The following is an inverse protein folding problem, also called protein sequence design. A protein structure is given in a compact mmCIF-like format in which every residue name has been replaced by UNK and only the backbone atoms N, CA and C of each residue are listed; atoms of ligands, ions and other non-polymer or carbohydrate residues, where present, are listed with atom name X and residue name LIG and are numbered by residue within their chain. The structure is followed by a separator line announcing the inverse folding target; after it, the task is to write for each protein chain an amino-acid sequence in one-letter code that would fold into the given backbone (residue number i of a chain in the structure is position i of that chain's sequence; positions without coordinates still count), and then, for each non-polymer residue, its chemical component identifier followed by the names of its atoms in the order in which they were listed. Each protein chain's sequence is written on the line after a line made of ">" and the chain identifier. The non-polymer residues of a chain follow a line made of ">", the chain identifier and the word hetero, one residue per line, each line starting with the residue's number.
data_IF_234703354720
#
_entry.id   IF_234703354720
#
_cell.length_a   1.000
_cell.length_b   1.000
_cell.length_c   1.000
_cell.angle_alpha   90.00
_cell.angle_beta   90.00
_cell.angle_gamma   90.00
#
_symmetry.space_group_name_H-M   'P 1'
#
loop_
_entity.id
_entity.type
_entity.pdbx_description
1 polymer ?
#
# COMPACT_ATOMS: atom_id res chain seq x y z
N UNK A 1 13.58 20.14 -14.32
CA UNK A 1 13.07 20.43 -12.46
C UNK A 1 13.92 18.93 -12.20
N UNK A 2 14.67 19.63 -10.98
CA UNK A 2 15.32 18.30 -10.55
C UNK A 2 14.45 17.95 -9.64
N UNK A 3 14.31 16.57 -8.84
CA UNK A 3 13.71 15.82 -7.74
C UNK A 3 14.17 16.76 -6.67
N UNK A 4 13.19 16.59 -5.82
CA UNK A 4 13.60 17.21 -4.35
C UNK A 4 14.36 16.61 -3.65
N UNK A 5 15.63 17.55 -2.82
CA UNK A 5 16.25 16.65 -1.57
C UNK A 5 15.14 15.96 -0.53
N UNK A 6 13.77 16.82 -0.34
CA UNK A 6 13.00 16.28 0.85
C UNK A 6 12.08 15.13 -0.04
N UNK A 7 11.73 15.03 -1.23
CA UNK A 7 11.64 13.92 -2.06
C UNK A 7 12.07 12.03 -1.55
N UNK A 8 13.80 12.70 -1.90
CA UNK A 8 14.67 11.44 -1.54
C UNK A 8 14.92 11.39 -0.48
N UNK A 9 14.48 12.42 0.58
CA UNK A 9 14.67 12.26 2.06
C UNK A 9 13.43 10.87 2.62
N UNK A 10 11.99 11.38 2.26
CA UNK A 10 10.72 10.66 2.30
C UNK A 10 10.96 9.17 1.82
N UNK A 11 11.66 9.02 0.33
CA UNK A 11 12.22 7.90 -0.06
C UNK A 11 13.01 6.62 0.91
N UNK A 12 13.82 7.22 1.59
CA UNK A 12 14.76 7.02 2.62
C UNK A 12 14.47 6.67 3.81
N UNK A 13 13.25 7.07 4.11
CA UNK A 13 12.43 6.84 5.37
C UNK A 13 11.43 5.89 5.24
N UNK A 14 10.80 5.92 4.65
CA UNK A 14 9.88 4.76 3.89
C UNK A 14 11.04 3.60 3.68
N UNK A 15 12.24 3.30 3.06
CA UNK A 15 13.18 2.08 3.20
C UNK A 15 13.49 1.59 4.37
N UNK A 16 13.86 2.59 5.45
CA UNK A 16 14.14 2.24 6.94
C UNK A 16 13.21 2.10 7.46
N UNK A 17 11.83 2.34 7.25
CA UNK A 17 10.17 2.13 8.07
C UNK A 17 10.13 0.71 7.53
N UNK A 18 10.31 0.07 6.27
CA UNK A 18 10.06 -1.25 5.53
C UNK A 18 10.91 -2.12 6.65
N UNK A 19 12.27 -1.91 6.56
CA UNK A 19 13.34 -2.68 7.32
C UNK A 19 12.37 -3.08 8.61
N UNK A 20 12.50 -2.11 9.43
CA UNK A 20 11.59 -2.38 10.47
C UNK A 20 10.69 -2.70 10.81
N UNK A 21 9.53 -3.76 9.58
CA UNK A 21 8.60 -3.92 9.59
C UNK A 21 8.54 -5.85 9.22
N UNK A 22 7.79 -6.69 9.56
CA UNK A 22 7.92 -7.79 8.75
C UNK A 22 7.97 -7.84 7.42
N UNK A 23 8.24 -8.91 6.77
CA UNK A 23 8.33 -8.86 5.17
C UNK A 23 7.04 -8.18 4.48
N UNK A 24 5.97 -8.86 5.06
CA UNK A 24 5.06 -8.56 4.56
C UNK A 24 3.87 -7.07 4.15
N UNK A 25 4.53 -6.93 5.83
CA UNK A 25 4.23 -5.22 5.97
C UNK A 25 5.36 -4.17 5.41
N UNK A 26 6.59 -4.55 5.51
CA UNK A 26 7.46 -4.14 4.66
C UNK A 26 7.48 -3.60 3.01
N UNK A 27 7.16 -5.16 2.80
CA UNK A 27 7.06 -5.22 0.87
C UNK A 27 5.80 -3.71 1.13
N UNK A 28 4.73 -3.89 1.96
CA UNK A 28 3.57 -2.89 1.79
C UNK A 28 3.78 -1.39 1.99
N UNK A 29 4.73 -1.28 2.51
CA UNK A 29 5.43 0.22 2.93
C UNK A 29 5.72 0.32 1.40
N UNK A 30 6.65 -0.21 1.02
CA UNK A 30 6.66 -0.09 0.08
C UNK A 30 6.36 -0.09 -1.44
N UNK A 31 5.24 -0.98 -1.40
CA UNK A 31 4.21 -0.81 -2.59
C UNK A 31 3.16 0.83 -2.60
N UNK A 32 2.74 1.14 -1.15
CA UNK A 32 2.35 2.16 -0.52
C UNK A 32 2.72 3.48 -0.86
N UNK A 33 4.14 3.44 -0.72
CA UNK A 33 5.27 4.51 -0.91
C UNK A 33 4.88 4.79 -2.76
N UNK A 34 5.67 3.62 -3.23
CA UNK A 34 5.64 3.90 -4.77
C UNK A 34 4.02 4.33 -5.24
N UNK A 35 2.93 3.83 -4.86
CA UNK A 35 1.54 4.19 -5.11
C UNK A 35 1.23 5.66 -4.67
N UNK A 36 1.63 6.28 -3.26
CA UNK A 36 1.27 7.40 -2.83
C UNK A 36 2.13 8.79 -3.94
N UNK A 37 3.63 8.03 -4.27
CA UNK A 37 4.53 8.71 -5.13
C UNK A 37 3.66 9.29 -6.16
N UNK A 38 3.18 8.01 -6.99
CA UNK A 38 3.24 8.31 -8.32
C UNK A 38 1.56 9.56 -8.41
N UNK A 39 0.91 9.47 -7.29
CA UNK A 39 -0.19 10.10 -7.35
C UNK A 39 0.32 11.50 -6.70
N UNK A 40 1.24 12.07 -6.34
CA UNK A 40 1.75 13.30 -6.29
C UNK A 40 1.73 14.18 -7.10
N UNK A 41 1.93 15.67 -7.04
CA UNK A 41 1.59 16.51 -8.10
C UNK A 41 2.73 16.26 -9.29
N UNK A 42 2.34 16.82 -10.67
CA UNK A 42 2.80 16.72 -11.48
C UNK A 42 4.51 16.49 -11.70
N UNK A 43 5.27 16.86 -10.48
CA UNK A 43 6.97 17.44 -10.48
C UNK A 43 7.16 16.00 -11.05
N UNK A 44 8.59 16.06 -10.94
CA UNK A 44 9.42 14.58 -11.35
C UNK A 44 9.64 13.87 -10.23
N UNK A 45 9.38 12.64 -9.86
CA UNK A 45 9.12 11.42 -9.21
C UNK A 45 10.51 11.06 -8.42
N UNK A 46 11.33 10.57 -7.26
CA UNK A 46 11.98 9.94 -6.69
C UNK A 46 11.48 8.17 -7.62
N UNK A 47 12.87 7.44 -7.96
CA UNK A 47 12.97 6.30 -7.93
C UNK A 47 11.77 5.67 -7.32
N UNK A 48 11.08 4.52 -7.80
CA UNK A 48 10.25 3.54 -7.23
C UNK A 48 11.24 2.56 -6.18
N UNK A 49 10.59 2.07 -4.96
CA UNK A 49 11.45 1.34 -4.17
C UNK A 49 11.20 -0.35 -4.79
N UNK A 50 12.11 -0.40 -4.75
CA UNK A 50 12.10 -2.24 -5.13
C UNK A 50 12.19 -2.98 -3.35
N UNK A 51 11.15 -3.74 -3.08
CA UNK A 51 10.86 -4.44 -1.95
C UNK A 51 12.89 -5.47 -1.76
N UNK A 52 13.05 -5.67 -2.53
CA UNK A 52 14.78 -6.06 -2.20
C UNK A 52 16.30 -5.13 -1.70
N UNK A 53 15.16 -3.65 -2.38
CA UNK A 53 15.92 -2.59 -1.76
C UNK A 53 15.85 -2.83 0.00
N UNK A 54 14.64 -2.62 0.58
CA UNK A 54 14.89 -3.14 1.83
C UNK A 54 14.76 -4.42 2.91
N UNK A 55 14.68 -5.76 1.60
CA UNK A 55 15.19 -6.95 1.91
C UNK A 55 16.15 -7.62 0.89
N UNK A 56 16.78 -7.56 0.83
CA UNK A 56 17.77 -7.79 0.15
C UNK A 56 18.39 -9.05 -0.11
N UNK A 57 17.95 -10.23 0.91
CA UNK A 57 18.24 -11.84 0.97
C UNK A 57 16.82 -12.51 0.38
N UNK A 58 15.74 -11.70 0.06
CA UNK A 58 14.69 -12.33 -0.62
C UNK A 58 14.46 -12.58 -1.94
N UNK A 59 14.40 -13.96 -2.04
CA UNK A 59 14.45 -14.44 -3.52
C UNK A 59 13.42 -13.24 -4.76
N UNK A 60 14.19 -13.41 -6.00
CA UNK A 60 12.83 -12.86 -7.01
C UNK A 60 11.70 -13.35 -6.77
N UNK A 61 11.19 -14.78 -6.56
CA UNK A 61 10.20 -15.21 -6.75
C UNK A 61 9.22 -14.97 -5.64
N UNK A 62 9.67 -14.66 -4.32
CA UNK A 62 9.00 -14.52 -2.88
C UNK A 62 8.80 -12.58 -2.92
N UNK A 63 9.98 -12.41 -3.58
CA UNK A 63 9.58 -10.87 -3.56
C UNK A 63 8.20 -10.16 -4.45
N UNK A 64 8.09 -10.55 -5.68
CA UNK A 64 7.23 -10.86 -6.98
C UNK A 64 5.79 -11.29 -6.12
N UNK A 65 5.76 -12.74 -5.48
CA UNK A 65 4.94 -12.88 -4.42
C UNK A 65 4.30 -12.07 -3.64
N UNK A 66 5.10 -11.06 -2.45
CA UNK A 66 4.63 -10.52 -1.74
C UNK A 66 4.19 -8.91 -2.07
N UNK A 67 4.74 -8.56 -3.30
CA UNK A 67 4.59 -7.70 -4.09
C UNK A 67 2.83 -7.87 -4.61
N UNK A 68 1.95 -9.13 -5.13
CA UNK A 68 1.52 -9.15 -5.63
C UNK A 68 0.36 -9.17 -4.58
N UNK A 69 0.94 -9.62 -3.43
CA UNK A 69 -0.30 -9.88 -2.55
C UNK A 69 -0.40 -8.62 -1.76
N UNK A 70 0.49 -7.67 -1.94
CA UNK A 70 0.20 -5.97 -1.69
C UNK A 70 -0.54 -5.40 -2.34
N UNK A 71 -0.74 -5.61 -3.54
CA UNK A 71 -2.04 -5.18 -5.16
C UNK A 71 -2.97 -6.18 -4.72
N UNK A 72 -3.28 -7.06 -4.49
CA UNK A 72 -4.47 -7.66 -4.59
C UNK A 72 -4.79 -7.14 -3.21
N UNK A 73 -4.50 -6.90 -1.85
CA UNK A 73 -5.32 -5.80 -0.79
C UNK A 73 -5.47 -4.50 -1.19
N UNK A 74 -4.49 -3.32 -2.08
CA UNK A 74 -4.87 -2.45 -2.72
C UNK A 74 -6.22 -2.70 -3.22
N UNK A 75 -6.45 -3.50 -4.28
CA UNK A 75 -7.63 -4.16 -5.22
C UNK A 75 -8.97 -4.19 -4.10
N UNK A 76 -8.47 -5.23 -2.89
CA UNK A 76 -9.97 -5.69 -2.16
C UNK A 76 -10.55 -4.18 -1.16
N UNK A 77 -9.19 -3.51 -0.88
CA UNK A 77 -9.75 -2.49 0.13
C UNK A 77 -10.90 -1.27 -0.68
N UNK A 78 -10.98 -1.19 -1.97
CA UNK A 78 -11.96 -0.68 -3.02
C UNK A 78 -13.43 -1.22 -2.18
N UNK A 79 -13.82 -2.22 -2.02
CA UNK A 79 -15.14 -2.66 -1.71
C UNK A 79 -15.95 -2.26 -0.06
N UNK A 80 -15.16 -2.07 0.93
CA UNK A 80 -15.22 -1.43 2.32
C UNK A 80 -15.13 -0.04 2.23
N UNK A 81 -14.00 0.31 1.40
CA UNK A 81 -14.26 1.75 0.84
C UNK A 81 -15.49 2.60 -0.05
N UNK A 82 -16.33 1.93 -0.57
CA UNK A 82 -17.56 2.26 -1.03
C UNK A 82 -18.37 1.99 -0.19
N UNK A 83 -18.40 0.56 0.09
CA UNK A 83 -19.76 0.41 1.42
C UNK A 83 -19.66 1.87 2.47
N UNK A 84 -18.02 2.21 2.56
CA UNK A 84 -17.63 3.52 3.84
C UNK A 84 -18.48 4.90 3.08
N UNK A 85 -18.75 5.15 1.55
CA UNK A 85 -18.66 5.78 1.23
C UNK A 85 -20.83 6.00 0.68
N UNK A 86 -20.70 4.71 0.47
CA UNK A 86 -22.56 4.67 0.70
C UNK A 86 -23.07 4.56 -0.67
N UNK A 87 -22.12 3.73 -1.49
CA UNK A 87 -22.49 3.23 -2.76
C UNK A 87 -23.57 2.29 -3.39
N UNK A 88 -24.34 2.99 -4.04
CA UNK A 88 -25.36 2.25 -4.05
C UNK A 88 -25.65 0.31 -4.32
N UNK A 89 -24.49 0.12 -5.20
CA UNK A 89 -23.91 -1.16 -5.61
C UNK A 89 -23.51 -1.89 -4.42
N UNK A 90 -23.47 -1.95 -3.37
CA UNK A 90 -22.88 -1.76 -2.33
C UNK A 90 -24.15 -2.20 -1.18
N UNK A 91 -24.08 -3.63 -0.80
CA UNK A 91 -25.77 -4.24 -0.02
C UNK A 91 -25.26 -4.36 1.21
N UNK A 92 -23.84 -4.17 2.11
CA UNK A 92 -23.50 -4.59 3.60
C UNK A 92 -22.94 -3.34 4.13
N UNK A 93 -23.13 -3.24 5.76
CA UNK A 93 -21.99 -2.64 5.97
C UNK A 93 -20.63 -2.24 5.98
N UNK A 94 -19.98 -1.24 6.49
CA UNK A 94 -18.46 -0.81 6.41
C UNK A 94 -18.23 -2.13 7.32
N UNK A 95 -18.33 -2.25 8.28
CA UNK A 95 -17.70 -2.99 9.16
C UNK A 95 -18.00 -4.41 8.70
N UNK A 96 -18.80 -5.24 8.08
CA UNK A 96 -19.21 -6.10 7.68
C UNK A 96 -18.25 -6.15 6.54
N UNK A 97 -18.01 -5.23 5.08
CA UNK A 97 -17.17 -5.65 4.52
C UNK A 97 -15.41 -5.47 4.85
N UNK A 98 -15.18 -4.89 6.18
CA UNK A 98 -13.66 -4.10 6.29
C UNK A 98 -13.24 -5.52 7.03
N UNK A 99 -14.25 -6.38 7.74
CA UNK A 99 -14.08 -7.92 8.37
C UNK A 99 -13.62 -8.68 6.92
N UNK A 100 -14.59 -8.76 6.18
CA UNK A 100 -14.15 -9.57 5.19
C UNK A 100 -13.05 -9.01 4.13
N UNK A 101 -12.67 -7.44 3.89
CA UNK A 101 -11.08 -7.91 3.38
C UNK A 101 -10.50 -8.47 4.09
N UNK A 102 -10.12 -7.88 5.73
CA UNK A 102 -9.33 -8.71 6.50
C UNK A 102 -8.85 -10.23 6.21
N UNK A 103 -10.13 -10.75 6.39
CA UNK A 103 -9.78 -12.19 6.47
C UNK A 103 -9.41 -12.37 4.64
N UNK A 104 -9.87 -12.41 3.86
CA UNK A 104 -9.10 -12.10 2.39
C UNK A 104 -7.92 -11.86 2.40
N UNK A 105 -7.21 -11.03 3.17
CA UNK A 105 -5.86 -10.35 3.06
C UNK A 105 -4.87 -10.62 4.45
N UNK A 106 -4.89 -11.89 4.77
CA UNK A 106 -4.75 -12.66 6.49
C UNK A 106 -2.66 -12.23 6.07
N UNK A 107 -2.51 -11.69 7.30
CA UNK A 107 -1.12 -11.13 7.96
C UNK A 107 -0.71 -9.69 8.06
N UNK A 108 -1.54 -9.23 7.24
CA UNK A 108 -1.09 -7.66 7.28
C UNK A 108 -1.13 -7.20 8.70
N UNK A 109 -0.33 -6.18 9.16
CA UNK A 109 -1.14 -5.48 10.37
C UNK A 109 -2.16 -3.87 10.00
N UNK A 110 -3.05 -4.02 11.08
CA UNK A 110 -3.72 -3.15 11.41
C UNK A 110 -3.30 -1.43 10.94
N UNK A 111 -2.42 -1.49 10.88
CA UNK A 111 -1.86 0.27 10.31
C UNK A 111 -1.66 -0.14 8.72
N UNK A 112 -1.27 -1.41 8.27
CA UNK A 112 -1.37 -1.52 6.72
C UNK A 112 -2.69 -1.21 5.94
N UNK A 113 -3.67 -2.15 6.46
CA UNK A 113 -5.01 -2.27 6.43
C UNK A 113 -5.56 -0.80 6.57
N UNK A 114 -5.41 -0.03 7.26
CA UNK A 114 -5.98 1.65 7.33
C UNK A 114 -5.27 1.94 6.27
N UNK A 115 -3.99 2.36 6.02
CA UNK A 115 -2.94 2.67 4.84
C UNK A 115 -3.76 2.42 3.28
N UNK A 116 -4.21 1.36 3.31
CA UNK A 116 -4.93 0.35 2.39
C UNK A 116 -6.87 0.93 2.17
N UNK A 117 -7.02 1.07 3.21
CA UNK A 117 -7.92 1.98 3.21
C UNK A 117 -7.94 3.31 3.05
N UNK A 118 -7.42 3.97 3.32
CA UNK A 118 -7.18 5.58 3.41
C UNK A 118 -6.63 5.71 1.31
N UNK A 119 -6.06 4.95 1.11
CA UNK A 119 -5.50 5.21 -0.22
C UNK A 119 -7.04 5.04 -1.10
N UNK A 120 -7.85 3.96 -0.82
CA UNK A 120 -9.15 3.53 -1.71
C UNK A 120 -9.61 4.40 -1.23
N UNK A 121 -10.18 5.23 -0.34
CA UNK A 121 -10.93 6.43 -0.34
C UNK A 121 -10.13 7.55 -1.30
N UNK A 122 -9.43 7.78 -1.21
CA UNK A 122 -8.68 8.78 -1.81
C UNK A 122 -9.09 8.56 -3.62
N UNK A 123 -9.00 7.50 -4.18
CA UNK A 123 -9.01 7.35 -5.25
C UNK A 123 -10.43 6.94 -5.77
N UNK A 124 -11.17 6.43 -4.44
CA UNK A 124 -12.79 6.77 -5.13
C UNK A 124 -14.11 7.90 -5.00
N UNK A 125 -12.74 9.20 -4.45
CA UNK A 125 -13.39 9.74 -4.62
C UNK A 125 -13.10 11.03 -5.81
#
# INVERSE_FOLDING_TARGET
>A
MSISTEDLKVREMAIVEARCENLLDGAFVCCFYNWFVRNWGPGQKPAIIDVKEAFPEISDQDSAAVVQRCYQMFKDANYPAMARLGYSEVKVGFEEAFEDFKKKNPGFSEESYGHAMHAALVNNR
#
